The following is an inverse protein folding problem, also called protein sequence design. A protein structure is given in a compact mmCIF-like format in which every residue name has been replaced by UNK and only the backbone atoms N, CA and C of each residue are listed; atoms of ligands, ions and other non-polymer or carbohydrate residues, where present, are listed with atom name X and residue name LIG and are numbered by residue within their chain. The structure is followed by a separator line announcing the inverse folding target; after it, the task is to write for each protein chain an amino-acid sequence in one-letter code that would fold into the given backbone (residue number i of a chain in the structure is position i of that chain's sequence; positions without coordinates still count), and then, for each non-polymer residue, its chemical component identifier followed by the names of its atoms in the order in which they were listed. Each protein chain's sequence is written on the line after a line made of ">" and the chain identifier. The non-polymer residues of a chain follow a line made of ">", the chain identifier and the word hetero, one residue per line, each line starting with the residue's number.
data_IF_039120526504
#
_entry.id   IF_039120526504
#
_cell.length_a   1.000
_cell.length_b   1.000
_cell.length_c   1.000
_cell.angle_alpha   90.00
_cell.angle_beta   90.00
_cell.angle_gamma   90.00
#
_symmetry.space_group_name_H-M   'P 1'
#
loop_
_entity.id
_entity.type
_entity.pdbx_description
1 polymer ?
#
# COMPACT_ATOMS: atom_id res chain seq x y z
N UNK A 1 4.38 10.79 -30.29
CA UNK A 1 3.63 9.83 -29.41
C UNK A 1 4.27 11.27 -28.13
N UNK A 2 3.07 11.60 -27.08
CA UNK A 2 3.22 12.38 -26.09
C UNK A 2 3.99 11.80 -24.78
N UNK A 3 4.70 12.28 -24.42
CA UNK A 3 5.24 11.43 -22.85
C UNK A 3 5.50 12.78 -22.33
N UNK A 4 4.76 12.38 -20.78
CA UNK A 4 4.73 13.54 -19.69
C UNK A 4 5.44 12.68 -18.67
N UNK A 5 6.08 13.51 -18.09
CA UNK A 5 6.94 13.19 -17.15
C UNK A 5 6.57 13.43 -15.51
N UNK A 6 7.66 12.35 -14.66
CA UNK A 6 6.68 12.67 -13.10
C UNK A 6 6.67 14.23 -12.56
N UNK A 7 4.75 13.95 -12.53
CA UNK A 7 4.61 15.62 -11.76
C UNK A 7 4.27 16.71 -12.62
N UNK A 8 4.42 15.86 -13.90
CA UNK A 8 4.07 16.90 -15.73
C UNK A 8 2.27 17.52 -15.16
N UNK A 9 2.14 18.44 -14.92
CA UNK A 9 0.75 18.89 -14.97
C UNK A 9 0.09 19.49 -16.64
N UNK A 10 -0.77 19.04 -17.12
CA UNK A 10 -0.87 19.30 -18.87
C UNK A 10 -2.34 19.02 -18.52
N UNK A 11 -2.66 19.20 -19.75
CA UNK A 11 -4.22 19.41 -20.12
C UNK A 11 -3.96 19.08 -21.90
N UNK A 12 -5.14 18.57 -22.60
CA UNK A 12 -5.35 18.59 -24.22
C UNK A 12 -6.43 18.76 -24.34
N UNK A 13 -6.58 19.14 -25.48
CA UNK A 13 -7.50 19.54 -26.23
C UNK A 13 -7.65 19.15 -28.16
N UNK A 14 -9.00 18.40 -28.71
CA UNK A 14 -8.59 18.07 -29.86
C UNK A 14 -9.18 19.11 -30.62
N UNK A 15 -8.60 19.77 -31.47
CA UNK A 15 -9.29 20.75 -32.44
C UNK A 15 -9.99 20.23 -33.87
N UNK A 16 -9.85 19.07 -33.99
CA UNK A 16 -10.45 18.45 -35.12
C UNK A 16 -10.73 16.50 -34.37
N UNK A 17 -11.34 15.75 -35.49
CA UNK A 17 -11.91 14.68 -35.00
C UNK A 17 -10.26 13.48 -34.96
N UNK A 18 -10.05 13.26 -33.82
CA UNK A 18 -9.23 11.82 -33.90
C UNK A 18 -9.69 10.96 -32.66
N UNK A 19 -8.52 9.61 -32.87
CA UNK A 19 -8.96 8.99 -31.73
C UNK A 19 -7.75 8.52 -31.03
N UNK A 20 -7.39 8.53 -29.64
CA UNK A 20 -6.22 8.54 -28.61
C UNK A 20 -5.92 7.24 -27.72
N UNK A 21 -4.74 6.75 -27.67
CA UNK A 21 -4.83 5.95 -26.50
C UNK A 21 -3.71 6.24 -25.84
N UNK A 22 -3.88 6.28 -24.30
CA UNK A 22 -2.91 6.18 -23.47
C UNK A 22 -3.11 5.17 -22.40
N UNK A 23 -1.87 5.12 -21.57
CA UNK A 23 -1.56 4.86 -20.33
C UNK A 23 -0.59 5.23 -19.58
N UNK A 24 -0.47 4.83 -18.27
CA UNK A 24 0.67 5.39 -17.26
C UNK A 24 1.90 4.30 -17.17
N UNK A 25 3.25 4.72 -17.13
CA UNK A 25 4.26 3.86 -16.58
C UNK A 25 5.31 4.85 -15.71
N UNK A 26 5.58 3.72 -14.61
CA UNK A 26 6.44 4.23 -13.68
C UNK A 26 7.93 3.59 -13.91
N UNK A 27 8.96 3.94 -14.34
CA UNK A 27 10.11 4.12 -14.47
C UNK A 27 10.70 4.17 -13.29
N UNK A 28 11.34 2.68 -12.76
CA UNK A 28 11.92 2.49 -11.41
C UNK A 28 12.92 3.02 -10.72
N UNK A 29 12.99 4.69 -11.06
CA UNK A 29 13.78 5.71 -10.50
C UNK A 29 13.47 6.36 -9.23
N UNK A 30 14.66 6.98 -8.70
CA UNK A 30 14.17 8.19 -7.40
C UNK A 30 13.44 9.01 -7.12
N UNK A 31 13.35 9.34 -7.98
CA UNK A 31 12.37 11.10 -8.91
C UNK A 31 10.82 10.61 -9.09
N UNK A 32 10.43 9.18 -10.16
CA UNK A 32 9.28 8.57 -10.28
C UNK A 32 8.66 8.05 -8.79
N UNK A 33 9.32 7.32 -7.75
CA UNK A 33 8.77 6.92 -6.65
C UNK A 33 8.79 7.92 -6.28
N UNK A 34 9.77 8.19 -5.49
CA UNK A 34 9.34 9.72 -4.68
C UNK A 34 8.24 10.26 -4.51
N UNK A 35 7.83 10.93 -5.93
CA UNK A 35 6.50 11.45 -6.37
C UNK A 35 5.85 11.10 -6.26
N UNK A 36 5.96 9.42 -6.78
CA UNK A 36 4.44 8.87 -5.98
C UNK A 36 3.92 8.41 -4.86
N UNK A 37 5.39 8.72 -3.65
CA UNK A 37 4.90 8.38 -2.41
C UNK A 37 4.21 9.72 -1.73
N UNK A 38 5.09 10.52 -2.06
CA UNK A 38 4.45 12.72 -2.03
C UNK A 38 3.04 12.48 -2.57
N UNK A 39 2.81 12.17 -3.13
CA UNK A 39 1.23 12.05 -3.85
C UNK A 39 0.40 11.36 -3.16
N UNK A 40 0.88 10.41 -3.14
CA UNK A 40 0.29 9.13 -1.95
C UNK A 40 -0.13 9.69 -0.81
N UNK A 41 0.95 10.10 -0.26
CA UNK A 41 0.59 10.37 1.39
C UNK A 41 -0.48 11.60 1.07
N UNK A 42 -0.07 12.81 0.12
CA UNK A 42 -0.70 14.06 -0.15
C UNK A 42 -2.39 13.44 -0.03
N UNK A 43 -2.38 12.56 -1.20
CA UNK A 43 -4.23 12.14 -0.84
C UNK A 43 -4.73 11.52 -0.09
N UNK A 44 -3.61 10.81 0.95
CA UNK A 44 -4.70 10.83 2.17
C UNK A 44 -4.71 11.95 3.18
N UNK A 45 -4.15 12.66 3.36
CA UNK A 45 -4.14 14.05 3.89
C UNK A 45 -5.28 14.46 3.67
N UNK A 46 -5.76 14.59 2.36
CA UNK A 46 -6.61 15.05 1.17
C UNK A 46 -8.09 13.86 1.33
N UNK A 47 -7.85 13.25 1.68
CA UNK A 47 -9.23 12.08 1.57
C UNK A 47 -9.27 11.69 0.38
N UNK A 48 -8.73 11.40 -0.58
CA UNK A 48 -8.85 11.01 -1.91
C UNK A 48 -8.13 9.57 -1.89
N UNK A 49 -8.34 8.56 -2.86
CA UNK A 49 -8.01 7.89 -3.33
C UNK A 49 -6.86 7.83 -3.77
N UNK A 50 -5.82 6.96 -3.85
CA UNK A 50 -4.78 6.89 -4.32
C UNK A 50 -4.84 5.16 -5.20
N UNK A 51 -4.76 5.69 -6.36
CA UNK A 51 -5.46 4.42 -7.36
C UNK A 51 -3.95 3.18 -7.45
N UNK A 52 -2.76 4.04 -7.39
CA UNK A 52 -1.76 3.14 -7.01
C UNK A 52 -1.57 3.11 -5.36
N UNK A 53 -1.92 1.52 -5.09
CA UNK A 53 -1.39 0.91 -3.80
C UNK A 53 0.13 1.12 -3.64
N UNK A 54 0.80 2.24 -3.02
CA UNK A 54 1.85 2.23 -2.93
C UNK A 54 2.69 1.48 -2.25
N UNK A 55 2.12 1.11 -0.62
CA UNK A 55 2.33 -0.05 0.25
C UNK A 55 2.65 -1.23 -0.61
N UNK A 56 1.45 -1.64 -0.63
CA UNK A 56 1.50 -3.07 -1.21
C UNK A 56 2.28 -3.12 -2.56
N UNK A 57 2.65 -1.80 -3.45
CA UNK A 57 3.33 -1.75 -4.63
C UNK A 57 5.02 -2.31 -4.40
N UNK A 58 5.49 -1.36 -2.83
CA UNK A 58 6.46 -1.15 -2.25
C UNK A 58 7.10 -2.51 -1.91
N UNK A 59 6.23 -3.43 -1.67
CA UNK A 59 6.37 -4.89 -0.95
C UNK A 59 6.41 -5.99 -2.39
N UNK A 60 5.99 -5.70 -3.22
CA UNK A 60 6.06 -6.69 -4.85
C UNK A 60 7.38 -6.24 -5.13
N UNK A 61 7.89 -4.11 -5.00
CA UNK A 61 9.24 -4.19 -5.18
C UNK A 61 10.03 -4.97 -4.79
N UNK A 62 10.14 -4.65 -3.58
CA UNK A 62 11.42 -5.23 -2.36
C UNK A 62 11.19 -7.33 -2.91
N UNK A 63 10.17 -7.78 -3.05
CA UNK A 63 10.19 -9.16 -3.02
C UNK A 63 10.86 -9.56 -4.88
N UNK A 64 10.91 -8.60 -5.96
CA UNK A 64 11.05 -9.41 -6.89
C UNK A 64 11.90 -8.24 -7.76
N UNK A 65 12.47 -7.06 -7.41
CA UNK A 65 13.17 -6.81 -8.12
C UNK A 65 14.24 -6.38 -7.66
N UNK A 66 15.57 -6.44 -7.74
CA UNK A 66 17.00 -5.90 -7.08
C UNK A 66 17.68 -4.25 -7.83
N UNK A 67 17.85 -3.49 -6.57
CA UNK A 67 18.14 -2.22 -7.00
C UNK A 67 19.35 -1.71 -6.41
N UNK A 68 19.90 -1.11 -7.68
CA UNK A 68 20.88 -0.87 -7.83
C UNK A 68 21.47 0.80 -7.59
N UNK A 69 20.10 1.26 -7.57
CA UNK A 69 20.40 2.77 -7.13
C UNK A 69 20.65 3.30 -5.83
N UNK A 70 21.38 3.63 -5.28
CA UNK A 70 21.27 3.87 -3.86
C UNK A 70 19.92 5.31 -3.09
N UNK A 71 19.82 5.91 -3.86
CA UNK A 71 18.76 6.47 -3.29
C UNK A 71 17.35 6.24 -3.30
N UNK A 72 17.28 5.31 -4.35
CA UNK A 72 15.96 4.88 -4.57
C UNK A 72 15.62 3.34 -3.50
N UNK A 73 16.69 2.82 -3.44
CA UNK A 73 16.67 1.77 -2.30
C UNK A 73 16.91 1.91 -1.34
N UNK A 74 17.58 3.50 -0.44
CA UNK A 74 16.92 4.00 0.69
C UNK A 74 15.73 4.45 1.09
N UNK A 75 15.08 5.05 0.33
CA UNK A 75 13.98 5.44 0.19
C UNK A 75 12.66 4.12 0.42
N UNK A 76 12.65 3.37 -0.53
CA UNK A 76 12.43 2.03 -0.19
C UNK A 76 12.18 1.19 0.99
N UNK A 77 13.41 0.98 1.12
CA UNK A 77 13.75 0.55 2.27
C UNK A 77 13.04 1.39 3.62
N UNK A 78 13.36 2.72 3.93
CA UNK A 78 12.61 3.22 4.40
C UNK A 78 10.97 3.06 4.49
N UNK A 79 10.40 3.51 3.61
CA UNK A 79 8.95 2.49 3.33
C UNK A 79 8.15 1.83 3.81
N UNK A 80 9.49 0.32 3.64
CA UNK A 80 8.70 -1.00 4.10
C UNK A 80 9.39 -0.58 5.49
N UNK A 81 9.92 -0.44 5.85
CA UNK A 81 10.29 -0.07 7.56
C UNK A 81 9.44 0.73 8.25
N UNK A 82 8.65 1.85 7.59
CA UNK A 82 7.26 2.71 8.01
C UNK A 82 6.49 1.64 8.31
N UNK A 83 6.41 1.01 6.99
CA UNK A 83 5.16 -0.28 6.84
C UNK A 83 5.19 -0.91 7.82
N UNK A 84 6.28 -2.06 8.37
CA UNK A 84 6.57 -3.15 9.29
C UNK A 84 5.96 -2.41 10.81
N UNK A 85 6.37 -1.17 11.22
CA UNK A 85 6.52 -0.36 12.32
C UNK A 85 4.59 0.05 12.31
N UNK A 86 4.35 -0.07 11.64
CA UNK A 86 3.12 0.39 11.35
C UNK A 86 1.43 -0.82 11.48
N UNK A 87 2.45 -1.83 10.99
CA UNK A 87 1.76 -3.44 11.17
C UNK A 87 2.12 -4.12 12.92
N UNK A 88 3.34 -4.04 13.36
CA UNK A 88 3.74 -4.44 14.61
C UNK A 88 2.53 -3.02 15.88
N UNK A 89 2.67 -1.81 15.29
CA UNK A 89 2.01 -0.92 16.45
C UNK A 89 0.25 -1.40 16.14
N UNK A 90 -0.40 -1.68 15.55
CA UNK A 90 -1.86 -1.57 15.10
C UNK A 90 -1.53 -3.60 16.02
N UNK A 91 -1.20 -4.41 15.81
CA UNK A 91 -0.84 -5.44 16.56
C UNK A 91 -1.17 -5.87 17.78
N UNK A 92 0.05 -4.99 18.49
CA UNK A 92 0.49 -4.25 19.69
C UNK A 92 -0.92 -3.51 20.64
N UNK A 93 -1.11 -3.05 19.79
CA UNK A 93 -2.78 -1.36 20.40
C UNK A 93 -3.53 -2.79 20.36
N UNK A 94 -3.85 -3.35 19.42
CA UNK A 94 -5.56 -4.72 19.60
C UNK A 94 -5.17 -5.51 20.97
N UNK A 95 -3.97 -6.12 20.97
CA UNK A 95 -3.27 -6.83 21.67
C UNK A 95 -3.65 -6.10 23.28
N UNK A 96 -2.79 -5.10 23.43
CA UNK A 96 -3.27 -4.25 24.68
C UNK A 96 -4.61 -3.46 25.25
N UNK A 97 -5.28 -3.04 23.89
CA UNK A 97 -6.73 -2.49 24.02
C UNK A 97 -7.88 -3.58 24.30
N UNK A 98 -7.69 -4.78 23.72
CA UNK A 98 -8.88 -5.60 23.53
C UNK A 98 -8.63 -6.85 24.08
N UNK A 99 -7.69 -7.74 24.33
CA UNK A 99 -7.13 -9.11 24.11
C UNK A 99 -7.80 -9.61 23.86
N UNK A 100 -8.00 -10.71 24.73
CA UNK A 100 -8.93 -12.27 23.89
C UNK A 100 -10.25 -11.66 23.16
N UNK A 101 -10.80 -10.58 23.21
CA UNK A 101 -12.02 -10.15 22.67
C UNK A 101 -12.25 -9.83 21.48
N UNK A 102 -11.02 -9.76 20.49
CA UNK A 102 -11.19 -9.42 19.03
C UNK A 102 -10.87 -10.63 18.16
N UNK A 103 -11.76 -11.07 16.83
CA UNK A 103 -10.87 -12.35 16.35
C UNK A 103 -10.42 -11.88 15.37
N UNK A 104 -8.84 -12.52 15.83
CA UNK A 104 -7.81 -12.03 14.57
C UNK A 104 -7.73 -13.16 13.93
N UNK A 105 -7.82 -12.87 12.31
CA UNK A 105 -7.65 -14.20 11.67
C UNK A 105 -6.61 -14.12 10.51
N UNK A 106 -5.94 -15.24 10.51
CA UNK A 106 -5.24 -15.38 9.18
C UNK A 106 -6.08 -15.87 8.34
N UNK A 107 -6.09 -15.12 6.58
CA UNK A 107 -6.63 -15.14 5.50
C UNK A 107 -5.19 -14.42 4.69
N UNK A 108 -4.78 -15.05 4.24
CA UNK A 108 -3.53 -15.42 2.99
C UNK A 108 -4.04 -15.14 1.64
N UNK A 109 -3.58 -13.89 1.21
CA UNK A 109 -4.05 -13.41 0.07
C UNK A 109 -4.22 -14.70 -1.13
N UNK A 110 -5.24 -14.60 -2.13
CA UNK A 110 -5.86 -15.03 -2.99
C UNK A 110 -4.06 -14.94 -4.31
N UNK A 111 -4.38 -15.69 -5.19
CA UNK A 111 -3.81 -15.31 -6.86
C UNK A 111 -4.93 -14.46 -7.18
N UNK A 112 -4.16 -13.15 -8.11
CA UNK A 112 -5.20 -12.01 -8.25
C UNK A 112 -6.22 -11.12 -7.51
N UNK A 113 -6.05 -11.67 -6.03
CA UNK A 113 -6.92 -10.26 -5.24
C UNK A 113 -6.69 -8.88 -5.19
N UNK A 114 -7.89 -8.35 -5.75
CA UNK A 114 -7.22 -6.72 -5.64
C UNK A 114 -7.12 -6.64 -4.13
N UNK A 115 -6.36 -5.04 -4.34
CA UNK A 115 -5.75 -4.50 -3.08
C UNK A 115 -6.85 -3.94 -2.66
N UNK A 116 -7.15 -3.53 -0.89
CA UNK A 116 -7.77 -3.39 0.05
C UNK A 116 -8.39 -1.91 -0.02
N UNK A 117 -8.94 -1.08 -0.10
CA UNK A 117 -9.56 0.04 0.68
C UNK A 117 -10.31 0.23 1.44
N UNK A 118 -10.30 1.44 2.11
CA UNK A 118 -10.90 1.51 3.25
C UNK A 118 -12.73 1.93 2.58
N UNK A 119 -13.76 1.41 3.33
CA UNK A 119 -14.91 1.61 2.42
C UNK A 119 -15.29 3.76 2.93
N UNK A 120 -14.56 4.12 3.93
CA UNK A 120 -15.09 5.21 4.13
C UNK A 120 -14.01 6.59 3.94
N UNK A 121 -12.88 6.43 4.03
CA UNK A 121 -11.20 7.49 3.61
C UNK A 121 -11.25 6.85 2.44
N UNK A 122 -11.15 6.11 1.82
CA UNK A 122 -10.42 5.66 0.60
C UNK A 122 -9.03 5.11 0.54
N UNK A 123 -8.19 5.45 1.97
CA UNK A 123 -6.87 5.00 2.32
C UNK A 123 -6.82 3.54 1.84
N UNK A 124 -5.47 3.47 1.16
CA UNK A 124 -5.19 1.82 1.41
C UNK A 124 -5.04 0.98 2.48
N UNK A 125 -5.57 -0.55 2.68
CA UNK A 125 -5.35 -1.13 3.53
C UNK A 125 -4.26 -2.35 3.30
N UNK A 126 -3.48 -2.04 4.21
CA UNK A 126 -2.93 -2.80 3.33
C UNK A 126 -2.09 -4.01 4.97
N UNK A 127 -2.34 -5.29 4.47
CA UNK A 127 -2.46 -6.55 5.79
C UNK A 127 -3.06 -6.22 6.60
N UNK A 128 -3.03 -5.18 7.59
CA UNK A 128 -4.27 -5.62 8.70
C UNK A 128 -5.46 -4.88 8.27
N UNK A 129 -6.73 -5.82 7.64
CA UNK A 129 -8.02 -5.38 7.22
C UNK A 129 -8.72 -5.80 8.62
N UNK A 130 -9.98 -4.37 9.11
CA UNK A 130 -10.66 -4.75 9.45
C UNK A 130 -12.30 -4.67 8.87
N UNK A 131 -12.45 -6.16 9.11
CA UNK A 131 -13.95 -6.68 8.10
C UNK A 131 -15.62 -6.27 8.74
N UNK A 132 -16.16 -5.77 8.51
CA UNK A 132 -17.53 -6.21 8.74
C UNK A 132 -18.41 -6.56 7.86
N UNK A 133 -19.33 -7.19 7.86
CA UNK A 133 -20.59 -7.48 6.86
C UNK A 133 -21.46 -6.30 7.08
N UNK A 134 -21.50 -5.89 5.95
CA UNK A 134 -23.03 -4.60 5.47
C UNK A 134 -23.95 -5.33 4.79
N UNK A 135 -24.85 -5.23 4.84
CA UNK A 135 -25.92 -5.98 3.89
C UNK A 135 -25.42 -6.97 3.19
N UNK A 136 -24.80 -8.22 3.78
CA UNK A 136 -24.23 -9.69 2.94
C UNK A 136 -23.27 -9.25 2.40
N UNK A 137 -22.74 -8.16 1.98
CA UNK A 137 -21.34 -7.84 1.77
C UNK A 137 -20.13 -7.66 3.17
N UNK A 138 -18.97 -8.44 2.66
CA UNK A 138 -17.79 -7.98 3.51
C UNK A 138 -17.19 -6.62 3.29
N UNK A 139 -16.99 -5.61 3.80
CA UNK A 139 -16.04 -4.21 3.72
C UNK A 139 -14.87 -4.02 4.53
N UNK A 140 -14.16 -3.68 3.72
CA UNK A 140 -12.97 -3.14 4.71
C UNK A 140 -12.98 -1.94 5.18
N UNK A 141 -12.35 -1.61 6.45
CA UNK A 141 -12.32 -0.37 7.15
C UNK A 141 -10.44 -0.58 6.94
N UNK A 142 -10.04 0.55 7.47
CA UNK A 142 -8.57 0.80 8.34
C UNK A 142 -9.14 1.15 9.75
N UNK A 143 -8.50 0.75 10.75
CA UNK A 143 -7.99 0.73 12.27
C UNK A 143 -8.81 2.43 12.57
N UNK A 144 -8.52 3.64 12.40
CA UNK A 144 -8.92 4.67 12.47
C UNK A 144 -10.66 5.13 12.33
N UNK A 145 -11.16 4.25 10.81
CA UNK A 145 -12.55 4.05 10.83
C UNK A 145 -13.20 3.27 11.39
N UNK A 146 -12.63 2.04 11.37
CA UNK A 146 -13.24 0.80 12.51
C UNK A 146 -13.77 1.49 13.67
N UNK A 147 -12.76 1.90 14.21
CA UNK A 147 -12.89 2.29 16.19
C UNK A 147 -13.77 3.85 15.62
N UNK A 148 -13.99 4.42 14.86
CA UNK A 148 -14.82 5.22 14.77
C UNK A 148 -16.66 5.06 14.67
N UNK A 149 -16.76 3.63 14.02
CA UNK A 149 -17.74 3.13 13.87
C UNK A 149 -18.38 2.42 14.81
N UNK A 150 -17.10 1.30 15.62
CA UNK A 150 -17.07 0.92 16.77
C UNK A 150 -16.04 0.66 17.32
N UNK A 151 -16.20 0.71 18.58
CA UNK A 151 -15.18 1.57 19.61
C UNK A 151 -14.33 -0.02 20.08
N UNK A 152 -15.33 -0.81 20.33
CA UNK A 152 -15.05 -2.14 20.68
C UNK A 152 -14.61 -3.34 19.83
N UNK A 153 -15.01 -2.18 18.44
CA UNK A 153 -14.51 -3.36 17.61
C UNK A 153 -15.72 -5.18 17.76
N UNK A 154 -16.82 -5.17 18.60
CA UNK A 154 -17.47 -5.97 18.85
C UNK A 154 -17.88 -7.29 17.68
N UNK A 155 -18.16 -6.65 16.59
CA UNK A 155 -19.04 -6.79 15.47
C UNK A 155 -17.62 -6.82 14.53
N UNK A 156 -16.59 -6.56 14.54
CA UNK A 156 -15.19 -6.70 13.60
C UNK A 156 -14.53 -8.10 13.35
N UNK A 157 -14.18 -8.30 12.78
CA UNK A 157 -12.92 -9.78 12.21
C UNK A 157 -11.69 -8.80 11.37
N UNK A 158 -11.10 -8.57 12.54
CA UNK A 158 -9.37 -8.56 11.82
C UNK A 158 -8.98 -9.52 11.14
N UNK A 159 -8.38 -9.16 10.16
CA UNK A 159 -7.62 -10.21 9.11
C UNK A 159 -6.21 -9.99 8.83
N UNK A 160 -5.49 -10.70 8.75
CA UNK A 160 -4.42 -10.43 8.52
C UNK A 160 -3.55 -11.35 7.18
N UNK A 161 -2.81 -10.34 5.93
CA UNK A 161 -2.86 -11.19 4.83
C UNK A 161 -0.97 -11.44 4.75
N UNK A 162 -0.43 -11.09 5.57
CA UNK A 162 0.97 -11.23 5.04
C UNK A 162 1.39 -11.92 6.41
N UNK A 163 2.20 -13.02 7.22
CA UNK A 163 2.56 -13.22 7.63
C UNK A 163 4.18 -12.17 8.21
N UNK A 164 3.84 -11.40 9.69
CA UNK A 164 4.83 -10.42 9.76
C UNK A 164 6.40 -11.36 9.53
N UNK A 165 6.64 -12.59 9.87
CA UNK A 165 8.31 -13.26 9.65
C UNK A 165 8.65 -13.08 7.86
N UNK A 166 7.60 -13.16 7.49
CA UNK A 166 7.65 -13.60 5.93
C UNK A 166 7.92 -12.08 5.25
N UNK A 167 7.33 -10.56 6.27
CA UNK A 167 7.42 -9.73 5.68
C UNK A 167 9.07 -9.01 6.67
N UNK A 168 9.41 -9.44 7.65
CA UNK A 168 10.65 -9.60 8.15
C UNK A 168 11.71 -10.03 7.06
N UNK A 169 11.73 -11.21 6.71
CA UNK A 169 12.62 -11.98 5.97
C UNK A 169 12.63 -11.35 4.66
N UNK A 170 11.39 -10.80 3.64
CA UNK A 170 11.52 -9.51 2.35
C UNK A 170 12.61 -8.51 2.52
N UNK A 171 12.41 -7.84 4.21
CA UNK A 171 12.34 -6.50 4.24
C UNK A 171 14.29 -7.27 4.67
N UNK A 172 14.92 -7.57 5.65
CA UNK A 172 16.03 -8.20 5.20
C UNK A 172 16.65 -8.18 4.25
N UNK A 173 15.83 -9.67 2.85
CA UNK A 173 16.65 -9.50 2.11
C UNK A 173 16.79 -8.28 1.15
N UNK A 174 15.78 -7.26 1.06
CA UNK A 174 16.27 -5.95 0.10
C UNK A 174 17.26 -5.47 0.31
N UNK A 175 18.37 -5.51 -0.12
CA UNK A 175 19.80 -5.37 -0.10
C UNK A 175 19.85 -4.34 -1.60
N UNK A 176 20.79 -3.41 -1.59
CA UNK A 176 21.53 -2.45 -2.30
C UNK A 176 22.07 -3.56 -3.60
N UNK A 177 22.18 -3.50 -4.54
CA UNK A 177 22.56 -4.85 -5.63
C UNK A 177 23.84 -3.45 -6.50
N UNK A 178 24.60 -4.21 -5.84
CA UNK A 178 26.10 -3.41 -7.18
C UNK A 178 25.99 -3.62 -8.15
N UNK A 179 26.71 -3.17 -9.41
CA UNK A 179 26.18 -3.32 -10.65
C UNK A 179 27.31 -5.15 -11.26
N UNK A 180 28.47 -4.59 -10.18
CA UNK A 180 29.27 -6.13 -10.21
C UNK A 180 28.92 -7.40 -9.93
N UNK A 181 27.50 -7.44 -9.04
CA UNK A 181 26.64 -8.84 -8.69
C UNK A 181 25.58 -8.81 -9.61
N UNK A 182 25.09 -7.87 -10.38
CA UNK A 182 23.98 -8.35 -11.56
C UNK A 182 24.72 -9.26 -12.25
N UNK A 183 24.67 -10.76 -11.80
CA UNK A 183 24.18 -11.58 -13.33
C UNK A 183 22.96 -11.90 -13.09
#
# INVERSE_FOLDING_TARGET
>A
MLKYTSRCVHWVQAIGWCNNIAWNVGPLTYTQYYAAIERYEWNKLNSCKSIVPMVHLTWNIARNIRVSDRQLYELIKFILSKSLKYIQSILKYLEEQFSSNIIIRKQLRTINEPVHYCITCDCEVFNILFVKEIDRKHVVRCLDCALQYDKQLENVVVLYQFILDDLLTIYDQFQLCYISNMK
#
